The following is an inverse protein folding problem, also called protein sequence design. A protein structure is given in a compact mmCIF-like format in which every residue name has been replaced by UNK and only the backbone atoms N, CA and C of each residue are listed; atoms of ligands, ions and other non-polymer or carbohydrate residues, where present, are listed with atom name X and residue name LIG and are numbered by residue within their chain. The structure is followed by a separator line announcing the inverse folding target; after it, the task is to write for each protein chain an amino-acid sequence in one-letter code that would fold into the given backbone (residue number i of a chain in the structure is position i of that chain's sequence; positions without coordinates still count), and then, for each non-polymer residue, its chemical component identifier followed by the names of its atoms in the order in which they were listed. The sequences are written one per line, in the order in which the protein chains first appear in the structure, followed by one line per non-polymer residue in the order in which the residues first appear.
data_IF_133907734968
#
_entry.id   IF_133907734968
#
_cell.length_a   1.000
_cell.length_b   1.000
_cell.length_c   1.000
_cell.angle_alpha   90.00
_cell.angle_beta   90.00
_cell.angle_gamma   90.00
#
_symmetry.space_group_name_H-M   'P 1'
#
loop_
_entity.id
_entity.type
_entity.pdbx_description
1 polymer ?
#
# COMPACT_ATOMS: atom_id res chain seq x y z
N UNK A 1 18.36 -10.89 10.78
CA UNK A 1 19.35 -10.38 10.74
C UNK A 1 19.20 -9.04 11.54
N UNK A 2 18.52 -8.31 11.18
CA UNK A 2 17.57 -6.96 11.86
C UNK A 2 16.85 -6.97 13.03
N UNK A 3 15.83 -8.11 13.13
CA UNK A 3 14.60 -8.03 14.10
C UNK A 3 13.91 -7.22 13.99
N UNK A 4 13.65 -6.04 12.63
CA UNK A 4 12.66 -5.15 12.57
C UNK A 4 11.34 -5.85 12.10
N UNK A 5 10.43 -5.30 12.42
CA UNK A 5 9.10 -5.67 12.51
C UNK A 5 8.81 -4.76 10.93
N UNK A 6 8.07 -5.94 9.91
CA UNK A 6 7.46 -5.44 8.86
C UNK A 6 5.90 -5.23 8.70
N UNK A 7 5.36 -4.27 7.80
CA UNK A 7 3.84 -4.17 8.11
C UNK A 7 3.62 -4.30 6.61
N UNK A 8 3.17 -5.40 6.44
CA UNK A 8 2.36 -5.80 5.04
C UNK A 8 1.05 -4.99 4.66
N UNK A 9 0.79 -4.04 4.33
CA UNK A 9 -0.63 -3.31 4.51
C UNK A 9 -1.29 -3.88 3.04
N UNK A 10 -2.00 -4.43 3.01
CA UNK A 10 -2.72 -5.05 1.44
C UNK A 10 -3.82 -5.23 1.34
N UNK A 11 -4.29 -4.00 1.13
CA UNK A 11 -5.89 -3.18 0.54
C UNK A 11 -6.34 -3.31 -0.55
N UNK A 12 -5.09 -4.14 -1.35
CA UNK A 12 -5.63 -4.07 -2.74
C UNK A 12 -5.29 -5.82 -3.78
N UNK A 13 -5.28 -6.33 -2.56
CA UNK A 13 -4.37 -7.74 -3.49
C UNK A 13 -5.72 -8.43 -3.89
N UNK A 14 -6.76 -8.39 -3.45
CA UNK A 14 -8.16 -9.25 -4.05
C UNK A 14 -8.20 -8.41 -5.51
N UNK A 15 -7.81 -6.97 -5.66
CA UNK A 15 -8.32 -6.52 -6.83
C UNK A 15 -7.51 -6.86 -8.05
N UNK A 16 -7.38 -7.99 -8.56
CA UNK A 16 -6.59 -8.28 -9.10
C UNK A 16 -6.89 -8.80 -10.88
N UNK A 17 -6.61 -8.58 -11.45
CA UNK A 17 -6.84 -8.79 -13.09
C UNK A 17 -5.58 -9.20 -14.26
N UNK A 18 -4.41 -9.60 -13.79
CA UNK A 18 -3.12 -9.83 -14.08
C UNK A 18 -2.86 -10.45 -13.57
N UNK A 19 -1.91 -10.98 -14.17
CA UNK A 19 -0.47 -12.49 -13.42
C UNK A 19 -0.81 -13.24 -11.89
N UNK A 20 -0.09 -14.05 -11.79
CA UNK A 20 -0.62 -14.83 -10.59
C UNK A 20 -0.28 -13.83 -9.52
N UNK A 21 -1.18 -14.22 -8.46
CA UNK A 21 -1.20 -13.29 -6.93
C UNK A 21 -0.10 -13.53 -6.41
N UNK A 22 0.79 -13.04 -5.75
CA UNK A 22 2.15 -13.24 -5.44
C UNK A 22 1.95 -13.57 -3.77
N UNK A 23 3.16 -14.45 -3.41
CA UNK A 23 2.96 -15.11 -2.18
C UNK A 23 2.87 -13.72 -0.95
N UNK A 24 2.00 -14.19 -0.53
CA UNK A 24 2.47 -13.02 1.10
C UNK A 24 3.55 -13.16 1.89
N UNK A 25 4.23 -11.66 2.16
CA UNK A 25 4.96 -11.73 3.23
C UNK A 25 4.66 -12.69 4.15
N UNK A 26 3.96 -12.13 4.79
CA UNK A 26 3.42 -12.74 6.23
C UNK A 26 3.98 -14.25 5.65
N UNK A 27 3.06 -15.21 4.75
CA UNK A 27 3.55 -16.15 4.54
C UNK A 27 4.57 -16.73 4.16
N UNK A 28 5.87 -16.27 3.95
CA UNK A 28 7.14 -16.53 3.83
C UNK A 28 8.12 -16.18 5.11
N UNK A 29 7.55 -15.14 6.08
CA UNK A 29 8.06 -14.87 6.88
C UNK A 29 7.33 -15.87 8.33
N UNK A 30 6.24 -17.00 8.23
CA UNK A 30 5.31 -17.51 9.16
C UNK A 30 4.62 -16.40 10.53
N UNK A 31 4.94 -15.52 10.37
CA UNK A 31 4.42 -14.71 11.12
C UNK A 31 5.19 -14.50 11.98
N UNK A 32 6.52 -14.08 12.31
CA UNK A 32 7.29 -14.03 13.05
C UNK A 32 7.56 -12.43 13.73
N UNK A 33 8.21 -11.80 12.26
CA UNK A 33 8.58 -10.69 12.22
C UNK A 33 7.31 -9.51 10.91
N UNK A 34 6.70 -10.35 10.34
CA UNK A 34 5.37 -9.10 9.89
C UNK A 34 4.27 -9.65 10.28
N UNK A 35 3.98 -8.43 10.14
CA UNK A 35 2.26 -8.26 10.10
C UNK A 35 1.89 -8.23 9.17
N UNK A 36 0.75 -8.92 8.94
CA UNK A 36 -0.31 -8.48 7.63
C UNK A 36 -1.83 -7.76 8.12
N UNK A 37 -1.82 -6.51 7.25
CA UNK A 37 -2.97 -5.97 7.60
C UNK A 37 -4.25 -5.97 6.37
N UNK A 38 -4.94 -6.37 6.50
CA UNK A 38 -6.34 -6.18 5.34
C UNK A 38 -7.32 -5.34 5.94
N UNK A 39 -8.05 -4.52 4.99
CA UNK A 39 -9.44 -3.96 4.82
C UNK A 39 -10.35 -4.44 4.33
N UNK A 40 -11.55 -4.13 3.98
CA UNK A 40 -12.94 -4.27 3.85
C UNK A 40 -13.24 -3.49 2.99
N UNK A 41 -12.20 -2.22 2.67
CA UNK A 41 -12.42 -0.58 2.11
C UNK A 41 -12.60 -1.01 0.63
N UNK A 42 -12.18 -1.61 0.27
CA UNK A 42 -11.84 -1.96 -1.38
C UNK A 42 -12.64 -3.03 -1.83
N UNK A 43 -13.44 -4.22 -1.04
CA UNK A 43 -14.03 -5.72 -1.82
C UNK A 43 -15.63 -5.45 -1.28
N UNK A 44 -15.82 -4.33 -0.04
CA UNK A 44 -17.21 -4.47 0.15
C UNK A 44 -17.66 -3.10 0.24
N UNK A 45 -17.11 -2.14 1.44
CA UNK A 45 -17.23 -0.65 1.32
C UNK A 45 -16.82 0.05 2.37
N UNK A 46 -16.06 1.45 1.75
CA UNK A 46 -15.57 2.11 2.34
C UNK A 46 -15.78 2.65 4.00
N UNK A 47 -17.38 2.64 3.76
CA UNK A 47 -18.15 3.14 4.98
C UNK A 47 -17.99 2.49 5.81
N UNK A 48 -18.57 1.04 6.27
CA UNK A 48 -18.19 -0.43 7.28
C UNK A 48 -17.09 0.05 8.01
N UNK A 49 -15.95 0.75 7.39
CA UNK A 49 -14.62 1.02 8.78
C UNK A 49 -14.24 -0.32 9.18
N UNK A 50 -14.29 -1.65 8.49
CA UNK A 50 -13.90 -2.95 8.99
C UNK A 50 -12.36 -3.40 8.05
N UNK A 51 -11.16 -3.08 9.14
CA UNK A 51 -10.08 -4.33 8.76
C UNK A 51 -9.66 -5.60 9.63
N UNK A 52 -8.60 -6.17 9.31
CA UNK A 52 -8.06 -7.16 10.10
C UNK A 52 -6.49 -6.94 10.08
N UNK A 53 -6.02 -7.60 11.53
CA UNK A 53 -4.17 -7.64 11.29
C UNK A 53 -4.34 -9.15 12.00
N UNK A 54 -3.27 -9.88 10.98
CA UNK A 54 -2.33 -10.76 11.57
C UNK A 54 -1.05 -10.54 11.98
N UNK A 55 -0.47 -10.96 13.31
CA UNK A 55 0.83 -10.55 14.03
C UNK A 55 1.10 -11.32 14.64
N UNK A 56 2.58 -11.13 14.88
CA UNK A 56 2.89 -12.19 15.88
C UNK A 56 2.23 -11.84 17.63
N UNK A 57 2.19 -13.12 18.28
CA UNK A 57 1.40 -12.99 19.31
C UNK A 57 1.80 -11.91 20.63
N UNK A 58 3.16 -11.05 20.49
CA UNK A 58 3.80 -10.70 21.55
C UNK A 58 3.33 -9.18 21.05
N UNK A 59 3.15 -8.82 20.12
CA UNK A 59 2.55 -7.50 19.29
C UNK A 59 1.28 -7.58 19.20
N UNK A 60 0.36 -8.73 19.01
CA UNK A 60 -1.00 -8.70 19.00
C UNK A 60 -2.05 -8.42 20.34
N UNK A 61 -0.82 -8.69 21.18
CA UNK A 61 -1.46 -8.06 22.71
C UNK A 61 -0.74 -6.86 23.15
N UNK A 62 0.14 -5.76 22.07
CA UNK A 62 -0.16 -4.62 22.44
C UNK A 62 -0.91 -3.88 21.31
N UNK A 63 -1.04 -4.62 20.49
CA UNK A 63 -2.47 -4.14 19.86
C UNK A 63 -4.01 -4.13 19.84
N UNK A 64 -4.11 -5.08 21.39
CA UNK A 64 -5.35 -5.09 21.94
C UNK A 64 -5.70 -4.37 23.38
N UNK A 65 -4.42 -4.16 23.26
CA UNK A 65 -4.14 -2.95 24.52
C UNK A 65 -4.49 -1.82 24.03
N UNK A 66 -3.89 -1.59 22.86
CA UNK A 66 -3.63 -0.10 22.60
C UNK A 66 -4.77 0.22 21.52
N UNK A 67 -5.84 -0.58 21.42
CA UNK A 67 -7.00 -0.65 20.23
C UNK A 67 -8.05 -0.36 21.59
N UNK A 68 -8.36 -1.30 22.79
CA UNK A 68 -9.01 -1.24 24.18
C UNK A 68 -8.47 0.03 24.20
N UNK A 69 -7.70 0.57 24.81
CA UNK A 69 -7.41 2.16 25.34
C UNK A 69 -7.94 3.25 23.70
N UNK A 70 -7.97 3.08 22.58
CA UNK A 70 -8.49 4.30 21.77
C UNK A 70 -9.88 4.17 21.85
N UNK A 71 -10.63 3.38 21.43
CA UNK A 71 -12.09 2.86 20.70
C UNK A 71 -12.68 2.07 21.43
N UNK A 72 -11.99 1.40 22.27
CA UNK A 72 -13.01 0.02 23.05
C UNK A 72 -13.15 -0.94 22.13
N UNK A 73 -13.60 -0.91 21.09
CA UNK A 73 -13.89 -2.37 20.25
C UNK A 73 -14.81 -1.46 18.82
N UNK A 74 -14.44 -2.37 18.00
CA UNK A 74 -14.84 -1.55 16.63
C UNK A 74 -16.58 -2.23 16.83
N UNK A 75 -17.00 -1.32 16.10
CA UNK A 75 -18.68 -1.83 15.89
C UNK A 75 -19.05 -2.66 15.99
N UNK A 76 -19.65 -4.13 16.74
CA UNK A 76 -20.36 -5.24 17.14
C UNK A 76 -21.28 -5.57 15.77
N UNK A 77 -22.40 -4.56 15.35
CA UNK A 77 -22.83 -4.77 13.94
C UNK A 77 -22.59 -4.57 13.12
N UNK A 78 -21.50 -4.03 13.02
CA UNK A 78 -20.38 -4.24 11.82
C UNK A 78 -20.36 -5.35 11.06
N UNK A 79 -19.49 -5.90 12.75
CA UNK A 79 -18.45 -6.81 12.38
C UNK A 79 -19.56 -8.70 12.27
N UNK A 80 -20.84 -8.08 12.73
CA UNK A 80 -21.34 -9.16 12.42
C UNK A 80 -22.38 -9.41 11.12
N UNK A 81 -22.57 -8.12 10.71
CA UNK A 81 -22.94 -8.29 9.13
C UNK A 81 -21.63 -8.64 8.15
N UNK A 82 -20.44 -8.25 8.26
CA UNK A 82 -19.41 -8.91 7.65
C UNK A 82 -19.31 -10.66 7.61
N UNK A 83 -19.55 -10.88 9.03
CA UNK A 83 -19.44 -12.51 9.00
C UNK A 83 -20.82 -12.96 8.35
N UNK A 84 -21.72 -12.66 8.21
CA UNK A 84 -22.87 -13.36 7.25
C UNK A 84 -22.68 -12.62 5.98
N UNK A 85 -22.24 -11.83 5.86
CA UNK A 85 -21.77 -11.42 3.83
C UNK A 85 -21.18 -12.34 3.68
N UNK A 86 -20.01 -12.69 4.33
CA UNK A 86 -18.83 -13.41 4.08
C UNK A 86 -19.34 -14.91 3.91
N UNK A 87 -20.13 -15.57 5.00
CA UNK A 87 -20.05 -16.60 5.53
C UNK A 87 -20.86 -17.04 4.07
N UNK A 88 -21.52 -16.48 3.37
CA UNK A 88 -22.87 -16.90 2.31
C UNK A 88 -21.69 -17.07 1.17
N UNK A 89 -20.29 -16.67 0.64
CA UNK A 89 -19.79 -16.86 -0.50
C UNK A 89 -19.98 -15.64 -1.35
N UNK A 90 -20.90 -15.50 -1.55
CA UNK A 90 -21.36 -14.22 -2.33
C UNK A 90 -20.12 -13.21 -2.83
N UNK A 91 -19.56 -12.86 -2.09
CA UNK A 91 -18.29 -11.80 -2.44
C UNK A 91 -17.22 -12.24 -2.97
N UNK A 92 -16.89 -13.24 -3.26
CA UNK A 92 -16.22 -14.28 -4.45
C UNK A 92 -16.36 -13.70 -6.03
N UNK A 93 -17.62 -14.15 -5.94
CA UNK A 93 -18.43 -13.17 -7.42
C UNK A 93 -18.68 -11.74 -7.73
N UNK A 94 -19.03 -11.06 -6.73
CA UNK A 94 -18.82 -9.64 -6.63
C UNK A 94 -17.32 -8.92 -6.91
N UNK A 95 -16.13 -9.90 -6.29
CA UNK A 95 -14.54 -9.18 -6.38
C UNK A 95 -14.43 -9.70 -7.57
N UNK A 96 -14.59 -10.63 -8.30
CA UNK A 96 -14.12 -11.07 -9.51
C UNK A 96 -15.08 -10.00 -11.15
N UNK A 97 -16.53 -9.24 -10.35
CA UNK A 97 -17.04 -8.49 -11.07
C UNK A 97 -16.06 -7.08 -10.98
N UNK A 98 -15.66 -6.29 -9.91
CA UNK A 98 -14.97 -5.45 -9.42
C UNK A 98 -13.65 -5.57 -10.31
N UNK A 99 -12.67 -6.48 -10.42
CA UNK A 99 -11.62 -7.09 -10.94
C UNK A 99 -11.94 -6.61 -12.76
N UNK A 100 -12.95 -7.31 -13.02
CA UNK A 100 -13.53 -7.19 -14.59
C UNK A 100 -13.38 -5.58 -14.67
N UNK A 101 -14.32 -4.54 -13.88
CA UNK A 101 -14.63 -3.28 -14.20
C UNK A 101 -13.36 -2.76 -14.39
N UNK A 102 -12.38 -2.74 -13.01
CA UNK A 102 -11.36 -2.13 -13.16
C UNK A 102 -10.41 -2.48 -14.22
N UNK A 103 -10.21 -3.77 -14.49
CA UNK A 103 -9.13 -4.30 -15.45
C UNK A 103 -9.49 -3.35 -17.07
N UNK A 104 -11.18 -3.04 -17.14
CA UNK A 104 -11.72 -2.76 -18.29
C UNK A 104 -11.24 -1.05 -18.48
N UNK A 105 -11.22 -0.11 -17.28
CA UNK A 105 -10.87 0.80 -16.73
C UNK A 105 -9.57 1.55 -16.82
N UNK A 106 -8.50 0.46 -16.24
CA UNK A 106 -7.14 0.50 -16.24
C UNK A 106 -6.54 0.66 -17.54
N UNK A 107 -7.41 -0.25 -18.63
CA UNK A 107 -7.11 -0.26 -19.93
C UNK A 107 -7.73 0.66 -21.17
N UNK A 108 -8.95 1.33 -20.68
CA UNK A 108 -8.95 2.88 -21.24
C UNK A 108 -8.55 3.66 -21.04
N UNK A 109 -7.22 3.46 -19.61
CA UNK A 109 -6.73 4.96 -19.23
C UNK A 109 -5.18 4.96 -19.89
N UNK A 110 -5.19 3.77 -20.11
CA UNK A 110 -3.44 3.56 -20.29
C UNK A 110 -3.53 3.43 -22.22
N UNK A 111 -5.08 3.34 -22.75
CA UNK A 111 -5.27 3.77 -24.19
C UNK A 111 -4.99 5.43 -24.02
N UNK A 112 -5.99 5.77 -23.39
CA UNK A 112 -5.44 7.32 -23.65
C UNK A 112 -4.20 8.10 -23.28
N UNK A 113 -3.49 7.20 -22.26
CA UNK A 113 -2.16 8.01 -21.76
C UNK A 113 -1.21 7.54 -23.35
N UNK A 114 -1.75 6.48 -24.07
CA UNK A 114 -0.87 6.26 -25.26
C UNK A 114 -0.91 7.20 -26.66
N UNK A 115 -2.09 7.50 -26.50
CA UNK A 115 -3.05 8.62 -27.70
C UNK A 115 -2.09 9.92 -27.15
N UNK A 116 -2.48 10.62 -25.83
CA UNK A 116 -2.78 12.02 -25.37
C UNK A 116 -1.38 12.35 -24.47
N UNK A 117 -0.62 11.58 -24.20
CA UNK A 117 0.24 12.11 -23.41
C UNK A 117 2.11 12.04 -24.13
N UNK A 118 3.07 13.05 -23.95
CA UNK A 118 4.10 13.32 -25.14
C UNK A 118 4.75 12.05 -24.67
N UNK A 119 5.35 11.53 -25.68
CA UNK A 119 6.40 10.28 -26.11
C UNK A 119 7.48 10.17 -24.93
N UNK A 120 7.84 11.08 -24.30
CA UNK A 120 9.04 11.40 -22.70
C UNK A 120 8.33 11.10 -21.86
N UNK A 121 6.93 11.15 -21.68
CA UNK A 121 6.11 10.37 -20.28
C UNK A 121 6.34 9.18 -20.50
N UNK A 122 6.12 8.64 -19.03
CA UNK A 122 6.05 7.04 -18.69
C UNK A 122 5.03 6.87 -17.35
N UNK A 123 4.64 5.34 -17.86
CA UNK A 123 4.20 5.14 -16.83
C UNK A 123 3.90 3.78 -16.29
N UNK A 124 3.17 3.12 -14.94
CA UNK A 124 3.04 1.79 -14.62
C UNK A 124 2.18 1.08 -15.45
N UNK A 125 2.47 0.00 -15.50
CA UNK A 125 1.16 -1.12 -16.55
C UNK A 125 0.23 -2.11 -14.98
N UNK A 126 -0.23 -1.21 -13.97
CA UNK A 126 -0.58 -2.04 -12.63
C UNK A 126 -1.30 -3.42 -13.14
N UNK A 127 -1.29 -5.10 -12.87
CA UNK A 127 -1.86 -5.99 -12.89
C UNK A 127 -2.95 -6.21 -11.76
N UNK A 128 -3.32 -5.27 -10.90
CA UNK A 128 -4.45 -5.00 -9.72
C UNK A 128 -4.33 -3.92 -9.20
N UNK A 129 -5.54 -3.38 -8.08
CA UNK A 129 -5.55 -2.18 -7.66
C UNK A 129 -6.07 -1.40 -8.43
N UNK A 130 -6.14 -0.09 -7.92
CA UNK A 130 -7.23 1.27 -8.30
C UNK A 130 -6.17 2.06 -8.70
N UNK A 131 -4.83 2.45 -9.14
CA UNK A 131 -4.23 3.57 -9.42
C UNK A 131 -3.49 2.83 -10.25
N UNK A 132 -2.35 4.10 -11.41
CA UNK A 132 -1.44 4.03 -12.31
C UNK A 132 -0.75 5.02 -11.61
N UNK A 133 0.74 5.27 -12.23
CA UNK A 133 1.73 5.81 -12.25
C UNK A 133 2.27 6.22 -13.19
N UNK A 134 1.95 7.71 -13.24
CA UNK A 134 2.43 8.16 -14.52
C UNK A 134 3.69 9.47 -14.23
N UNK A 135 4.78 9.42 -14.68
CA UNK A 135 6.14 10.59 -14.56
C UNK A 135 6.15 11.00 -16.21
N UNK A 136 5.99 12.26 -15.77
CA UNK A 136 6.37 13.26 -17.06
C UNK A 136 7.98 14.00 -16.71
N UNK A 137 8.64 14.36 -17.11
CA UNK A 137 9.81 14.76 -17.94
C UNK A 137 10.17 15.94 -16.94
N UNK A 138 11.30 16.31 -16.02
CA UNK A 138 11.89 17.05 -14.73
C UNK A 138 11.54 18.21 -14.90
N UNK A 139 11.17 18.68 -15.60
CA UNK A 139 11.09 20.11 -15.88
C UNK A 139 9.39 20.44 -15.76
N UNK A 140 8.27 19.88 -16.00
CA UNK A 140 6.98 19.53 -15.57
C UNK A 140 6.61 19.24 -13.87
N UNK A 141 6.40 20.24 -13.40
CA UNK A 141 5.94 20.51 -11.93
C UNK A 141 4.57 19.81 -12.30
N UNK A 142 4.15 18.56 -11.53
CA UNK A 142 2.81 18.17 -11.64
C UNK A 142 1.80 18.81 -10.11
N UNK A 143 2.56 19.36 -9.10
CA UNK A 143 1.82 20.49 -8.93
C UNK A 143 1.10 21.44 -9.49
N UNK A 144 2.01 21.98 -10.22
CA UNK A 144 1.05 23.11 -10.80
C UNK A 144 0.75 22.99 -12.03
N UNK A 145 1.12 21.69 -12.86
CA UNK A 145 -0.19 21.21 -13.56
C UNK A 145 -1.32 21.03 -12.71
N UNK A 146 -1.65 20.24 -11.35
CA UNK A 146 -2.93 20.33 -11.08
C UNK A 146 -3.86 21.66 -10.95
N UNK A 147 -2.82 22.73 -10.73
CA UNK A 147 -3.47 23.71 -10.33
C UNK A 147 -4.45 24.22 -11.88
N UNK A 148 -3.12 24.16 -13.23
CA UNK A 148 -3.58 24.69 -14.29
C UNK A 148 -5.09 23.29 -14.86
N UNK A 149 -5.08 21.82 -14.56
CA UNK A 149 -6.04 21.10 -14.85
C UNK A 149 -6.98 21.14 -14.23
N UNK A 150 -6.92 21.87 -13.21
CA UNK A 150 -8.54 21.76 -12.43
C UNK A 150 -9.49 23.19 -13.20
N UNK A 151 -8.75 23.86 -13.93
CA UNK A 151 -9.31 24.60 -14.80
C UNK A 151 -10.13 24.51 -15.96
N UNK A 152 -9.98 23.06 -16.41
CA UNK A 152 -10.15 21.92 -17.21
C UNK A 152 -11.37 20.95 -17.03
N UNK A 153 -11.68 21.29 -15.23
CA UNK A 153 -12.24 19.95 -14.23
C UNK A 153 -11.70 18.98 -14.37
N UNK A 154 -10.91 18.75 -14.43
CA UNK A 154 -9.83 17.42 -14.17
C UNK A 154 -8.57 17.86 -12.99
N UNK A 155 -9.05 16.27 -12.42
CA UNK A 155 -7.74 16.20 -11.68
C UNK A 155 -7.08 15.01 -11.44
N UNK A 156 -6.05 15.28 -10.37
CA UNK A 156 -4.82 14.49 -10.70
C UNK A 156 -4.48 14.47 -8.76
N UNK A 157 -3.63 13.27 -8.26
CA UNK A 157 -3.04 13.39 -7.31
C UNK A 157 -1.54 13.71 -7.72
N UNK A 158 -0.96 14.84 -7.38
CA UNK A 158 0.78 14.96 -7.44
C UNK A 158 1.06 14.05 -6.70
N UNK A 159 3.07 14.15 -7.19
CA UNK A 159 3.38 12.76 -6.99
C UNK A 159 4.61 12.87 -5.71
N UNK A 160 4.56 14.34 -5.56
CA UNK A 160 5.22 14.48 -4.21
C UNK A 160 4.88 14.39 -3.45
N UNK A 161 3.60 14.74 -2.47
CA UNK A 161 3.08 13.52 -1.55
C UNK A 161 3.45 12.31 -1.49
N UNK A 162 3.70 11.66 -2.38
CA UNK A 162 3.99 10.11 -1.83
C UNK A 162 5.89 9.92 -1.52
N UNK A 163 6.21 11.02 -1.85
CA UNK A 163 7.32 10.35 -1.00
C UNK A 163 7.66 11.61 0.35
N UNK A 164 8.89 11.06 0.73
CA UNK A 164 9.22 11.88 2.16
C UNK A 164 10.68 12.63 2.10
N UNK A 165 11.48 12.65 1.19
CA UNK A 165 12.60 13.48 0.60
C UNK A 165 12.69 14.41 -0.43
N UNK A 166 11.49 14.44 -1.23
CA UNK A 166 11.02 16.12 -1.80
C UNK A 166 11.52 15.40 -3.49
N UNK A 167 11.31 13.73 -3.62
CA UNK A 167 11.17 13.39 -4.89
C UNK A 167 9.68 13.35 -5.39
N UNK A 168 9.50 13.07 -6.79
CA UNK A 168 7.98 12.56 -7.57
C UNK A 168 7.35 14.16 -7.72
N UNK A 169 8.07 15.07 -7.94
CA UNK A 169 7.51 16.73 -8.31
C UNK A 169 7.14 16.58 -9.83
N UNK A 170 7.72 15.74 -10.82
CA UNK A 170 7.18 15.12 -12.30
C UNK A 170 6.38 13.58 -12.34
N UNK A 171 6.14 13.64 -11.29
CA UNK A 171 4.94 11.72 -10.94
C UNK A 171 3.62 12.52 -10.62
N UNK A 172 2.48 11.56 -10.94
CA UNK A 172 1.61 11.85 -10.88
C UNK A 172 0.65 10.15 -10.25
N UNK A 173 -0.09 9.94 -9.86
CA UNK A 173 -1.16 9.22 -9.38
C UNK A 173 -2.79 9.92 -10.21
N UNK A 174 -3.15 8.30 -10.87
CA UNK A 174 -4.07 8.52 -11.69
C UNK A 174 -5.15 7.28 -11.12
N UNK A 175 -6.37 7.31 -10.81
CA UNK A 175 -6.97 6.67 -10.24
C UNK A 175 -8.24 6.11 -11.11
N UNK A 176 -8.55 4.81 -11.67
CA UNK A 176 -10.05 4.29 -12.61
C UNK A 176 -10.50 3.79 -12.08
N UNK A 177 -10.83 3.67 -10.47
CA UNK A 177 -12.04 3.04 -9.97
C UNK A 177 -13.16 4.10 -9.94
N UNK A 178 -13.26 5.21 -9.97
CA UNK A 178 -14.79 5.51 -10.05
C UNK A 178 -14.92 6.55 -11.04
N UNK A 179 -14.42 6.73 -12.18
CA UNK A 179 -14.56 6.70 -13.51
C UNK A 179 -15.40 6.29 -14.18
N UNK A 180 -16.46 6.59 -15.31
CA UNK A 180 -16.68 5.41 -16.96
C UNK A 180 -15.16 5.78 -17.49
N UNK A 181 -15.07 4.52 -18.61
CA UNK A 181 -14.27 4.79 -19.10
C UNK A 181 -14.34 5.70 -20.29
N UNK A 182 -15.60 6.37 -20.87
CA UNK A 182 -15.37 7.85 -21.55
C UNK A 182 -15.11 8.69 -20.66
N UNK A 183 -15.26 8.53 -19.33
CA UNK A 183 -14.76 10.14 -18.65
C UNK A 183 -13.23 9.48 -18.21
N UNK A 184 -12.89 8.68 -18.45
CA UNK A 184 -11.49 8.28 -18.10
C UNK A 184 -10.45 9.03 -19.40
N UNK A 185 -11.04 8.33 -20.58
CA UNK A 185 -10.38 9.00 -21.62
C UNK A 185 -10.43 10.77 -21.90
N UNK A 186 -11.79 11.14 -21.51
CA UNK A 186 -11.79 12.29 -21.73
C UNK A 186 -11.01 13.25 -20.59
N UNK A 187 -10.95 13.01 -19.23
CA UNK A 187 -10.10 13.40 -18.35
C UNK A 187 -8.69 13.14 -18.79
N UNK A 188 -7.90 11.94 -19.14
CA UNK A 188 -6.69 12.02 -19.60
C UNK A 188 -6.35 12.84 -20.90
N UNK A 189 -7.31 12.95 -22.29
CA UNK A 189 -7.00 13.91 -23.13
C UNK A 189 -7.27 15.59 -22.60
N UNK A 190 -7.60 16.17 -21.37
CA UNK A 190 -7.65 17.45 -21.06
C UNK A 190 -6.33 17.36 -20.46
N UNK A 191 -5.87 16.34 -19.25
CA UNK A 191 -4.64 16.40 -18.87
C UNK A 191 -3.53 16.72 -19.97
N UNK A 192 -3.98 15.27 -20.84
CA UNK A 192 -2.66 15.68 -22.02
C UNK A 192 -2.25 17.32 -22.59
N UNK A 193 -4.11 17.73 -23.08
CA UNK A 193 -3.54 18.98 -23.83
C UNK A 193 -2.86 20.17 -22.42
N UNK A 194 -2.84 19.77 -21.40
CA UNK A 194 -2.28 20.74 -20.06
C UNK A 194 -0.64 20.40 -20.44
N UNK A 195 -0.32 19.23 -20.74
CA UNK A 195 0.81 18.78 -20.82
C UNK A 195 1.48 19.58 -21.59
N UNK A 196 0.79 19.07 -23.18
CA UNK A 196 1.35 20.08 -24.33
C UNK A 196 1.81 21.43 -24.92
N UNK A 197 0.45 22.04 -23.88
CA UNK A 197 0.96 23.22 -23.57
C UNK A 197 2.56 23.67 -22.98
N UNK A 198 2.79 22.80 -21.89
CA UNK A 198 3.88 22.86 -20.96
C UNK A 198 4.90 22.22 -21.88
N UNK A 199 5.09 21.98 -22.17
CA UNK A 199 6.40 20.85 -23.41
C UNK A 199 6.17 22.13 -24.57
N UNK A 200 5.55 22.15 -25.30
CA UNK A 200 5.51 23.63 -26.53
C UNK A 200 6.44 24.98 -26.29
N UNK A 201 5.96 25.27 -24.71
CA UNK A 201 6.48 26.71 -23.87
C UNK A 201 7.90 26.33 -23.50
N UNK A 202 8.09 24.90 -22.95
CA UNK A 202 9.35 24.78 -22.38
C UNK A 202 10.73 24.51 -23.80
N UNK A 203 10.13 23.81 -24.70
CA UNK A 203 11.04 23.73 -25.92
C UNK A 203 11.12 25.17 -26.76
N UNK A 204 10.05 26.23 -26.70
CA UNK A 204 10.13 27.65 -27.19
C UNK A 204 10.80 28.31 -26.08
N UNK A 205 10.94 27.78 -25.37
CA UNK A 205 12.02 28.98 -24.53
C UNK A 205 13.25 28.27 -24.22
N UNK A 206 13.73 27.28 -24.69
CA UNK A 206 15.28 26.80 -24.49
C UNK A 206 15.88 26.48 -25.79
N UNK A 207 14.37 26.38 -26.77
CA UNK A 207 15.10 25.81 -28.07
C UNK A 207 15.90 24.18 -28.43
N UNK A 208 15.25 23.79 -27.38
CA UNK A 208 15.84 21.78 -26.94
C UNK A 208 14.57 21.38 -27.52
N UNK A 209 14.68 20.29 -28.40
CA UNK A 209 13.16 19.50 -29.02
C UNK A 209 13.45 18.02 -28.89
N UNK A 210 13.61 17.49 -26.94
CA UNK A 210 13.92 16.54 -26.53
C UNK A 210 13.14 15.51 -27.39
N UNK A 211 13.85 14.93 -28.67
CA UNK A 211 13.24 13.70 -28.66
C UNK A 211 13.91 12.55 -28.18
N UNK A 212 12.84 11.97 -27.21
CA UNK A 212 12.92 10.80 -26.33
C UNK A 212 12.64 9.13 -26.96
N UNK A 213 13.62 8.65 -27.10
CA UNK A 213 13.27 7.03 -27.95
C UNK A 213 12.06 6.59 -26.73
N UNK A 214 10.83 6.31 -27.58
CA UNK A 214 9.85 5.36 -26.50
C UNK A 214 10.12 4.51 -26.59
N UNK A 215 10.93 3.41 -26.71
CA UNK A 215 12.08 2.27 -26.27
C UNK A 215 12.70 2.62 -24.84
N UNK A 216 13.38 3.40 -25.10
CA UNK A 216 13.81 3.94 -23.46
C UNK A 216 12.75 4.40 -22.57
N UNK A 217 12.30 5.41 -22.91
CA UNK A 217 11.42 5.70 -21.50
C UNK A 217 10.38 4.67 -21.35
N UNK A 218 10.36 3.48 -22.15
CA UNK A 218 9.43 2.09 -21.38
C UNK A 218 10.12 1.62 -20.68
N UNK A 219 11.53 1.12 -20.77
CA UNK A 219 12.59 0.54 -20.06
C UNK A 219 12.75 1.36 -18.77
N UNK A 220 12.94 2.74 -18.54
CA UNK A 220 13.04 3.46 -17.27
C UNK A 220 11.55 3.26 -16.88
N UNK A 221 10.14 3.08 -17.42
CA UNK A 221 9.14 3.05 -16.58
C UNK A 221 8.83 1.52 -15.81
N UNK A 222 9.45 0.88 -16.71
CA UNK A 222 9.44 -0.90 -15.62
C UNK A 222 10.59 -0.95 -14.89
N UNK A 223 11.44 -0.17 -15.02
CA UNK A 223 12.36 0.01 -13.85
C UNK A 223 11.93 0.63 -12.79
N UNK A 224 11.06 1.48 -12.97
CA UNK A 224 10.34 2.11 -11.34
C UNK A 224 9.61 1.05 -10.57
N UNK A 225 9.15 0.31 -11.15
CA UNK A 225 8.10 -1.21 -11.12
C UNK A 225 8.54 -2.37 -10.70
N UNK A 226 9.78 -2.53 -11.00
CA UNK A 226 10.94 -3.70 -10.40
C UNK A 226 12.57 -3.45 -10.52
N UNK A 227 13.13 -2.54 -10.20
CA UNK A 227 14.08 -2.03 -9.92
C UNK A 227 14.77 -1.28 -9.00
N UNK A 228 14.95 -2.27 -7.46
CA UNK A 228 15.25 -1.88 -6.58
C UNK A 228 16.64 -0.76 -6.95
N UNK A 229 15.84 0.88 -6.76
CA UNK A 229 16.91 1.43 -6.74
C UNK A 229 17.64 1.26 -5.52
N UNK A 230 19.05 1.51 -5.58
CA UNK A 230 19.49 1.34 -4.38
C UNK A 230 19.49 2.84 -3.31
N UNK A 231 18.30 2.59 -3.44
CA UNK A 231 17.55 3.61 -2.11
C UNK A 231 18.88 3.27 -0.89
N UNK A 232 19.40 4.43 -0.38
CA UNK A 232 20.81 4.13 0.27
C UNK A 232 19.64 3.43 1.77
N UNK A 233 20.34 2.27 1.85
CA UNK A 233 19.89 1.08 3.07
C UNK A 233 20.13 1.96 4.46
N UNK A 234 19.13 2.65 4.78
CA UNK A 234 19.77 3.29 5.58
C UNK A 234 20.19 2.16 6.35
N UNK A 235 21.83 2.43 7.04
CA UNK A 235 22.37 1.77 8.50
C UNK A 235 21.50 1.38 9.81
N UNK A 236 20.44 0.33 9.54
CA UNK A 236 20.18 0.11 10.78
C UNK A 236 21.31 -0.42 11.36
N UNK A 237 21.42 0.35 12.88
CA UNK A 237 22.68 -1.08 13.90
C UNK A 237 22.15 -2.43 13.59
N UNK A 238 22.67 -3.20 13.46
CA UNK A 238 22.31 -4.49 13.63
C UNK A 238 22.24 -4.76 15.31
N UNK A 239 21.26 -5.49 15.95
CA UNK A 239 21.41 -5.71 17.50
C UNK A 239 22.77 -7.28 17.34
N UNK A 240 23.46 -7.35 18.31
CA UNK A 240 24.59 -8.38 18.59
C UNK A 240 23.90 -9.39 18.95
N UNK A 241 23.89 -10.45 18.41
CA UNK A 241 23.45 -11.74 18.80
C UNK A 241 23.62 -12.02 20.60
N UNK A 242 22.27 -12.41 21.02
CA UNK A 242 22.10 -12.86 22.25
C UNK A 242 23.13 -13.86 22.84
N UNK A 243 24.38 -13.88 23.47
CA UNK A 243 25.28 -14.97 23.57
C UNK A 243 24.27 -15.67 24.66
N UNK A 244 24.03 -17.10 24.25
CA UNK A 244 23.65 -17.97 24.30
C UNK A 244 24.36 -19.03 25.33
N UNK A 245 24.78 -18.10 26.50
CA UNK A 245 25.59 -18.49 27.48
C UNK A 245 24.44 -18.43 28.67
N UNK A 246 24.29 -19.34 29.55
CA UNK A 246 24.56 -20.51 30.25
C UNK A 246 23.64 -21.14 31.34
N UNK A 247 23.02 -22.44 30.61
CA UNK A 247 22.76 -23.73 31.65
C UNK A 247 23.43 -23.97 32.68
N UNK A 248 23.30 -23.88 33.76
CA UNK A 248 23.50 -24.70 35.16
C UNK A 248 23.23 -23.24 36.10
N UNK A 249 22.51 -23.31 37.11
CA UNK A 249 22.69 -23.57 38.90
C UNK A 249 21.39 -23.98 39.35
N UNK A 250 20.69 -25.04 39.14
CA UNK A 250 19.49 -24.56 40.56
C UNK A 250 19.71 -26.16 41.13
N UNK A 251 21.02 -25.70 42.07
CA UNK A 251 21.29 -26.40 42.70
C UNK A 251 20.34 -26.20 43.87
N UNK A 252 19.68 -28.13 44.12
CA UNK A 252 18.72 -28.54 45.13
C UNK A 252 19.30 -27.45 46.85
N UNK A 253 18.33 -27.40 47.59
CA UNK A 253 17.98 -26.99 48.88
C UNK A 253 16.32 -27.61 49.39
N UNK A 254 16.09 -28.57 49.49
CA UNK A 254 15.25 -29.54 50.38
C UNK A 254 15.91 -30.20 51.73
N UNK A 255 16.03 -29.15 52.88
CA UNK A 255 16.13 -29.85 53.86
C UNK A 255 15.00 -29.38 55.15
N UNK A 256 13.76 -29.54 55.45
CA UNK A 256 13.42 -30.58 56.77
C UNK A 256 14.07 -29.72 57.70
N UNK A 257 13.12 -29.86 58.94
CA UNK A 257 13.05 -29.36 60.62
C UNK A 257 12.05 -29.04 60.78
N UNK A 258 10.75 -29.79 61.08
CA UNK A 258 10.39 -30.03 62.19
C UNK A 258 9.89 -29.06 63.29
N UNK A 259 8.45 -28.96 63.67
CA UNK A 259 8.31 -28.40 65.01
C UNK A 259 6.62 -28.07 64.78
N UNK A 260 6.02 -28.97 65.27
CA UNK A 260 4.09 -29.17 65.41
C UNK A 260 3.62 -27.81 65.64
N UNK A 261 1.75 -28.26 65.63
CA UNK A 261 1.12 -27.03 66.30
C UNK A 261 0.29 -27.27 67.75
N UNK A 262 -0.36 -26.34 68.39
CA UNK A 262 -2.00 -26.76 67.97
C UNK A 262 -2.48 -25.60 68.36
N UNK A 263 -3.83 -25.75 68.38
CA UNK A 263 -4.78 -24.50 68.78
C UNK A 263 -5.56 -23.79 68.27
N UNK A 264 -6.93 -23.82 67.81
CA UNK A 264 -7.66 -22.45 66.87
C UNK A 264 -8.38 -21.89 67.93
N UNK A 265 -9.00 -21.12 67.45
CA UNK A 265 -10.10 -20.02 67.99
C UNK A 265 -10.99 -19.39 66.58
N UNK A 266 -12.04 -19.07 67.06
CA UNK A 266 -13.10 -18.68 66.12
C UNK A 266 -13.27 -17.17 66.28
N UNK A 267 -13.99 -16.90 65.47
CA UNK A 267 -14.83 -15.83 65.40
C UNK A 267 -13.83 -14.50 64.72
N UNK A 268 -14.71 -13.66 63.80
CA UNK A 268 -16.11 -12.95 63.97
C UNK A 268 -16.08 -13.00 62.20
#
# INVERSE_FOLDING_TARGET
EREILVIEDNPYGLLRFGGEPPIPLYSLDGGDYVLYVGTLSKILSPGIRIGWVCAPPPVMAKLVLGKGASDLCTSTLSQYFVREYFGEGRWREYVAELSRIYSSRRNAMIEALERYFPPQATWSEPEGGLFLWATLPDYIDTTDLLAKALRDNVAFVPGEAAYTDGRGSGSMRLNYSAQSEDEIREGVRRIGAVIDEQVTLYETMTGEHRVVDPNEAREAARGDSGSGGEGAVLPFHRRPPEDTRDGRDRGDRRSRGDGRPPGGDRGR
#
